data_IF_564359314551
#
_entry.id   IF_564359314551
#
_cell.length_a   1.000
_cell.length_b   1.000
_cell.length_c   1.000
_cell.angle_alpha   90.00
_cell.angle_beta   90.00
_cell.angle_gamma   90.00
#
_symmetry.space_group_name_H-M   'P 1'
#
loop_
_entity.id
_entity.type
_entity.pdbx_description
1 polymer ?
#
# COMPACT_ATOMS: atom_id res chain seq x y z
N UNK A 1 12.03 24.44 10.84
CA UNK A 1 11.42 24.11 12.19
C UNK A 1 9.67 24.62 12.18
N UNK A 2 9.22 25.92 11.54
CA UNK A 2 7.68 26.58 11.42
C UNK A 2 7.23 25.79 9.96
N UNK A 3 7.95 25.53 9.25
CA UNK A 3 7.01 24.81 8.22
C UNK A 3 6.90 23.81 8.19
N UNK A 4 7.38 22.69 8.85
CA UNK A 4 7.50 21.29 9.52
C UNK A 4 6.44 21.53 10.50
N UNK A 5 6.17 21.91 11.58
CA UNK A 5 4.96 22.32 12.41
C UNK A 5 3.93 22.37 11.96
N UNK A 6 4.02 23.58 10.95
CA UNK A 6 2.86 23.90 10.01
C UNK A 6 1.92 22.63 9.12
N UNK A 7 2.68 21.89 8.22
CA UNK A 7 2.41 20.69 7.49
C UNK A 7 1.68 19.75 8.24
N UNK A 8 2.66 19.71 9.75
CA UNK A 8 2.21 18.48 10.83
C UNK A 8 0.53 18.66 11.05
N UNK A 9 0.17 20.20 11.49
CA UNK A 9 -0.98 20.58 12.31
C UNK A 9 -1.38 20.51 10.99
N UNK A 10 -1.63 20.56 10.11
CA UNK A 10 -2.44 21.07 8.56
C UNK A 10 -2.78 19.51 8.26
N UNK A 11 -1.67 18.19 8.37
CA UNK A 11 -1.55 16.69 8.25
C UNK A 11 -2.93 16.35 9.74
N UNK A 12 -2.86 16.68 11.11
CA UNK A 12 -3.48 16.00 11.59
C UNK A 12 -5.24 16.65 11.67
N UNK A 13 -4.77 17.72 11.18
CA UNK A 13 -6.75 18.38 11.03
C UNK A 13 -7.35 17.78 9.78
N UNK A 14 -6.51 18.07 8.43
CA UNK A 14 -7.36 17.53 7.33
C UNK A 14 -7.54 15.60 7.78
N UNK A 15 -6.54 14.93 8.75
CA UNK A 15 -6.55 13.72 8.63
C UNK A 15 -7.75 13.29 9.83
N UNK A 16 -8.14 14.61 10.53
CA UNK A 16 -9.53 13.72 11.20
C UNK A 16 -10.59 13.87 10.30
N UNK A 17 -10.83 14.56 9.33
CA UNK A 17 -11.51 14.56 8.58
C UNK A 17 -11.84 13.74 7.62
N UNK A 18 -11.18 13.11 7.21
CA UNK A 18 -10.68 11.80 6.18
C UNK A 18 -11.57 10.80 6.55
N UNK A 19 -12.33 10.12 5.41
CA UNK A 19 -13.37 9.23 5.78
C UNK A 19 -12.73 8.36 4.51
N UNK A 20 -12.72 8.50 3.31
CA UNK A 20 -12.24 7.44 1.85
C UNK A 20 -11.10 7.49 1.63
N UNK A 21 -10.62 6.39 1.18
CA UNK A 21 -9.55 5.95 0.54
C UNK A 21 -8.97 7.32 0.21
N UNK A 22 -9.94 8.28 -0.81
CA UNK A 22 -9.13 9.16 -1.85
C UNK A 22 -8.69 10.22 -0.67
N UNK A 23 -9.78 10.87 0.02
CA UNK A 23 -9.42 11.71 0.95
C UNK A 23 -7.91 11.14 2.05
N UNK A 24 -8.06 10.36 2.33
CA UNK A 24 -6.54 9.91 2.96
C UNK A 24 -5.21 10.22 1.71
N UNK A 25 -5.60 9.70 0.41
CA UNK A 25 -4.66 10.16 -0.29
C UNK A 25 -3.97 11.70 -0.10
N UNK A 26 -5.19 11.93 -0.97
CA UNK A 26 -5.23 13.73 -0.71
C UNK A 26 -4.78 14.10 0.17
N UNK A 27 -4.88 13.75 1.34
CA UNK A 27 -3.99 14.46 2.86
C UNK A 27 -2.42 13.98 2.68
N UNK A 28 -2.31 12.53 2.77
CA UNK A 28 -0.72 12.40 2.41
C UNK A 28 -0.09 12.85 1.41
N UNK A 29 -0.55 12.68 0.14
CA UNK A 29 -0.22 13.83 -0.91
C UNK A 29 0.59 14.97 -1.01
N UNK A 30 -0.56 15.96 -0.22
CA UNK A 30 -0.39 17.12 0.26
C UNK A 30 0.46 17.93 1.34
N UNK A 31 0.75 16.43 2.44
CA UNK A 31 1.45 16.86 3.50
C UNK A 31 3.42 16.24 3.06
N UNK A 32 2.98 15.73 2.17
CA UNK A 32 4.30 14.78 1.41
C UNK A 32 5.44 16.05 0.75
N UNK A 33 4.16 16.85 0.19
CA UNK A 33 4.51 18.19 -0.85
C UNK A 33 4.94 19.10 0.22
N UNK A 34 4.46 19.55 1.14
CA UNK A 34 4.48 20.53 1.79
C UNK A 34 5.98 20.48 2.58
N UNK A 35 6.37 18.97 2.54
CA UNK A 35 7.21 18.55 3.58
C UNK A 35 8.66 18.44 2.30
N UNK A 36 8.34 18.81 1.26
CA UNK A 36 8.94 18.44 0.06
C UNK A 36 9.55 17.41 -1.16
N UNK A 37 9.03 16.73 -0.51
CA UNK A 37 8.73 15.17 -1.15
C UNK A 37 7.93 14.82 -2.64
N UNK A 38 7.96 14.18 -3.72
CA UNK A 38 7.08 14.38 -4.34
C UNK A 38 6.10 13.19 -4.48
N UNK A 39 6.40 12.10 -3.39
CA UNK A 39 5.86 10.90 -3.64
C UNK A 39 5.43 10.81 -2.56
N UNK A 40 4.42 10.18 -1.94
CA UNK A 40 4.29 8.89 -1.22
C UNK A 40 3.77 7.50 -1.20
N UNK A 41 3.75 6.63 -0.63
CA UNK A 41 3.33 5.54 -0.52
C UNK A 41 2.78 4.94 0.97
N UNK A 42 1.36 4.61 1.39
CA UNK A 42 1.19 3.39 2.42
C UNK A 42 0.80 2.40 1.75
N UNK A 43 1.70 1.45 2.71
CA UNK A 43 1.45 -0.08 2.34
C UNK A 43 1.27 -0.69 3.80
N UNK A 44 -0.06 -1.45 3.61
CA UNK A 44 -0.31 -2.27 4.61
C UNK A 44 -0.22 -3.54 4.17
N UNK A 45 0.03 -4.65 4.92
CA UNK A 45 -0.78 -6.06 4.75
C UNK A 45 -0.99 -6.53 5.99
N UNK A 46 -2.18 -6.84 5.78
CA UNK A 46 -3.00 -7.35 6.90
C UNK A 46 -3.81 -9.23 6.08
N UNK A 47 -4.62 -9.86 7.19
CA UNK A 47 -5.49 -10.58 6.73
C UNK A 47 -5.97 -10.66 5.66
N UNK A 48 -7.08 -9.96 5.40
CA UNK A 48 -7.79 -9.48 4.06
C UNK A 48 -7.35 -8.97 3.33
N UNK A 49 -5.61 -9.22 2.91
CA UNK A 49 -4.67 -8.61 1.51
C UNK A 49 -4.02 -7.33 2.21
N UNK A 50 -3.05 -7.64 0.40
CA UNK A 50 -2.12 -6.09 0.79
C UNK A 50 -3.16 -4.78 0.04
N UNK A 51 -3.08 -3.64 0.98
CA UNK A 51 -3.40 -2.11 0.55
C UNK A 51 -2.46 -1.01 0.46
N UNK A 52 -2.59 -0.80 -0.82
CA UNK A 52 -1.80 0.25 -1.02
C UNK A 52 -2.57 1.78 -1.26
N UNK A 53 -2.12 2.68 -0.48
CA UNK A 53 -2.68 4.00 -0.81
C UNK A 53 -1.45 5.01 -1.33
N UNK A 54 -1.25 5.54 -2.19
CA UNK A 54 0.01 6.30 -3.31
C UNK A 54 -0.35 7.18 -3.80
N UNK A 55 0.51 8.35 -4.06
CA UNK A 55 0.41 9.05 -4.97
C UNK A 55 1.41 8.78 -6.21
N UNK A 56 2.08 7.53 -6.55
CA UNK A 56 2.46 6.72 -7.29
C UNK A 56 2.21 6.90 -8.97
N UNK A 57 2.72 7.26 -10.08
CA UNK A 57 1.75 7.31 -11.08
C UNK A 57 1.34 5.41 -10.91
N UNK A 58 0.14 5.32 -12.11
CA UNK A 58 -0.47 3.61 -11.87
C UNK A 58 0.34 2.80 -12.78
N UNK A 59 1.02 3.65 -13.60
CA UNK A 59 1.72 2.89 -14.58
C UNK A 59 3.02 1.90 -13.72
N UNK A 60 3.76 2.61 -12.71
CA UNK A 60 4.72 2.58 -11.78
C UNK A 60 4.08 1.09 -10.32
N UNK A 61 2.45 1.59 -10.50
CA UNK A 61 2.27 0.63 -9.28
C UNK A 61 1.70 -0.64 -10.12
N UNK A 62 1.19 -0.53 -10.93
CA UNK A 62 0.99 -1.79 -11.55
C UNK A 62 1.97 -2.80 -12.04
N UNK A 63 3.00 -1.96 -12.50
CA UNK A 63 4.43 -2.62 -12.83
C UNK A 63 4.65 -3.24 -11.67
N UNK A 64 4.79 -2.65 -10.53
CA UNK A 64 5.53 -2.94 -9.43
C UNK A 64 4.64 -4.16 -8.57
N UNK A 65 3.11 -4.49 -9.19
CA UNK A 65 2.98 -5.56 -8.53
C UNK A 65 2.67 -6.69 -9.62
N UNK A 66 2.70 -6.46 -11.03
CA UNK A 66 2.87 -7.65 -11.88
C UNK A 66 4.18 -8.35 -11.93
N UNK A 67 5.15 -7.19 -10.94
CA UNK A 67 6.56 -8.22 -11.04
C UNK A 67 6.45 -8.69 -9.58
N UNK A 68 5.63 -8.73 -8.84
CA UNK A 68 5.26 -9.20 -7.46
C UNK A 68 6.42 -8.69 -6.74
N UNK A 69 6.83 -7.33 -6.68
CA UNK A 69 7.75 -6.91 -5.89
C UNK A 69 7.54 -6.77 -4.31
N UNK A 70 5.88 -6.82 -4.02
CA UNK A 70 5.30 -7.25 -2.84
C UNK A 70 5.72 -8.25 -2.08
N UNK A 71 6.36 -9.16 -2.79
CA UNK A 71 6.77 -9.81 -1.71
C UNK A 71 8.55 -9.95 -1.84
N UNK A 72 9.15 -8.84 -1.96
CA UNK A 72 10.74 -8.63 -1.83
C UNK A 72 10.70 -7.81 -0.73
N UNK A 73 9.71 -6.46 -0.75
CA UNK A 73 9.88 -5.54 0.23
C UNK A 73 11.73 -5.57 0.66
N UNK A 74 12.28 -5.21 -0.08
CA UNK A 74 13.62 -4.98 0.42
C UNK A 74 13.89 -3.77 1.60
N UNK A 75 13.27 -3.13 1.57
CA UNK A 75 13.14 -1.75 2.58
C UNK A 75 12.32 -2.07 4.29
N UNK A 76 11.82 -3.09 3.96
CA UNK A 76 10.98 -4.19 5.40
C UNK A 76 12.41 -5.00 6.07
N UNK A 77 13.28 -5.57 5.29
CA UNK A 77 14.02 -6.38 5.29
C UNK A 77 15.31 -5.98 6.01
N UNK A 78 15.82 -4.58 5.86
CA UNK A 78 16.67 -3.82 6.10
C UNK A 78 16.60 -3.21 7.55
N UNK A 79 15.18 -3.40 7.99
CA UNK A 79 15.04 -2.22 9.14
C UNK A 79 15.35 -2.96 10.15
N UNK A 80 16.71 -3.41 11.33
CA UNK A 80 17.22 -3.49 12.24
C UNK A 80 17.81 -2.60 12.98
N UNK A 81 17.24 -1.35 12.60
CA UNK A 81 17.34 0.00 13.40
C UNK A 81 15.98 0.02 14.71
N UNK A 82 15.91 -0.15 15.73
CA UNK A 82 15.45 0.31 16.23
C UNK A 82 14.13 1.53 16.28
N UNK A 83 14.19 2.20 15.41
CA UNK A 83 13.01 3.61 15.37
C UNK A 83 12.53 3.19 14.37
N UNK A 84 12.40 2.28 13.79
CA UNK A 84 11.31 1.87 12.49
C UNK A 84 11.43 2.37 11.04
N UNK A 85 12.40 3.83 10.84
CA UNK A 85 12.48 4.51 9.99
C UNK A 85 14.10 4.45 9.49
N UNK A 86 14.22 3.98 7.88
CA UNK A 86 15.13 3.92 7.38
C UNK A 86 15.22 4.93 6.13
N UNK A 87 16.40 4.88 5.55
CA UNK A 87 16.73 5.81 4.13
C UNK A 87 16.79 4.84 3.12
N UNK A 88 16.12 4.81 2.15
CA UNK A 88 16.87 3.96 1.09
C UNK A 88 17.10 5.08 0.00
N UNK A 89 18.04 4.62 -1.00
CA UNK A 89 18.33 5.08 -2.46
C UNK A 89 18.83 4.24 -3.43
N UNK A 90 17.92 4.47 -4.43
CA UNK A 90 17.76 3.35 -5.57
C UNK A 90 19.43 3.14 -6.01
N UNK A 91 20.00 4.22 -6.08
CA UNK A 91 21.31 4.48 -6.32
C UNK A 91 22.21 3.02 -6.21
N UNK A 92 21.84 2.78 -4.95
CA UNK A 92 22.51 1.84 -4.02
C UNK A 92 22.25 0.37 -3.96
N UNK A 93 22.09 0.13 -5.33
CA UNK A 93 21.69 -0.74 -6.23
C UNK A 93 22.77 -1.94 -5.96
N UNK A 94 24.01 -1.65 -5.52
CA UNK A 94 24.96 -2.64 -5.24
C UNK A 94 25.05 -2.94 -4.01
N UNK A 95 24.16 -3.14 -2.80
CA UNK A 95 23.74 -3.59 -1.86
C UNK A 95 22.27 -4.00 -1.91
N UNK A 96 22.10 -4.61 -2.82
CA UNK A 96 20.78 -5.55 -3.53
C UNK A 96 21.24 -6.87 -2.67
N UNK A 97 20.31 -7.53 -1.66
CA UNK A 97 20.96 -8.83 -1.45
C UNK A 97 20.58 -9.87 -2.40
N UNK A 98 19.33 -9.52 -3.85
CA UNK A 98 19.13 -10.54 -4.50
C UNK A 98 18.76 -9.44 -6.14
N UNK A 99 19.23 -10.67 -7.19
CA UNK A 99 18.83 -10.16 -8.84
C UNK A 99 17.63 -9.53 -8.67
N UNK A 100 16.27 -9.86 -7.85
CA UNK A 100 14.84 -9.49 -8.25
C UNK A 100 14.86 -8.09 -7.42
N UNK A 101 15.54 -7.83 -5.87
CA UNK A 101 15.60 -6.19 -5.60
C UNK A 101 16.82 -5.24 -6.09
N UNK A 102 17.17 -5.82 -6.92
CA UNK A 102 18.43 -4.96 -8.01
C UNK A 102 17.31 -4.65 -8.89
N UNK A 103 16.34 -5.46 -9.54
CA UNK A 103 15.58 -4.92 -10.54
C UNK A 103 14.62 -4.28 -10.41
N UNK A 104 13.98 -4.07 -8.91
CA UNK A 104 13.39 -3.43 -8.26
C UNK A 104 13.51 -1.22 -8.62
N UNK A 105 15.00 -1.44 -8.16
CA UNK A 105 15.43 -0.61 -7.86
C UNK A 105 15.64 0.34 -8.95
N UNK A 106 16.09 -0.61 -10.19
CA UNK A 106 16.62 -0.29 -11.04
C UNK A 106 15.21 0.85 -12.09
N UNK A 107 14.07 -0.44 -11.93
CA UNK A 107 12.89 0.35 -12.28
C UNK A 107 12.58 1.12 -11.57
N UNK A 108 12.31 1.28 -10.74
CA UNK A 108 12.20 2.80 -9.42
C UNK A 108 12.65 3.80 -9.82
N UNK A 109 13.94 3.76 -10.48
CA UNK A 109 14.46 4.78 -11.25
C UNK A 109 14.21 5.33 -12.65
N UNK A 110 13.96 4.10 -13.33
CA UNK A 110 13.07 4.37 -14.61
C UNK A 110 11.56 5.55 -14.33
N UNK A 111 11.43 5.37 -13.16
CA UNK A 111 9.99 6.23 -12.78
C UNK A 111 10.33 7.20 -12.14
N UNK A 112 11.36 7.45 -11.70
CA UNK A 112 12.02 8.86 -11.33
C UNK A 112 11.78 8.87 -9.24
N UNK A 113 11.92 7.66 -8.91
CA UNK A 113 11.71 6.90 -7.78
C UNK A 113 13.14 6.76 -7.05
N UNK A 114 13.76 7.40 -7.20
CA UNK A 114 15.33 7.77 -6.92
C UNK A 114 15.92 7.45 -4.99
N UNK A 115 15.03 8.10 -4.42
CA UNK A 115 15.45 8.08 -2.57
C UNK A 115 14.53 8.86 -1.95
N UNK A 116 14.43 7.85 -0.81
CA UNK A 116 12.90 8.00 0.45
C UNK A 116 13.44 7.67 1.51
N UNK A 117 12.66 7.58 2.53
CA UNK A 117 12.35 7.36 3.88
C UNK A 117 11.25 6.32 4.10
N UNK A 118 11.18 5.61 4.49
CA UNK A 118 10.67 4.94 4.83
C UNK A 118 10.32 4.64 6.37
N UNK A 119 9.13 4.83 6.74
CA UNK A 119 8.81 4.58 8.07
C UNK A 119 7.79 2.85 7.71
N UNK A 120 8.66 2.06 8.97
CA UNK A 120 8.25 0.70 9.38
C UNK A 120 7.30 0.95 10.61
N UNK A 121 5.71 0.54 10.37
CA UNK A 121 4.68 0.00 11.80
C UNK A 121 4.77 -1.10 11.67
N UNK A 122 4.87 -1.42 13.06
CA UNK A 122 4.48 -3.08 13.76
C UNK A 122 3.37 -2.83 13.75
N UNK A 123 3.16 -4.11 13.61
CA UNK A 123 1.63 -4.16 13.63
C UNK A 123 1.56 -5.78 14.07
N UNK A 124 0.25 -6.05 14.75
CA UNK A 124 0.01 -7.57 15.25
C UNK A 124 0.45 -8.85 14.47
N UNK A 125 0.68 -9.57 14.59
CA UNK A 125 0.76 -11.46 14.16
C UNK A 125 0.90 -11.25 12.87
N UNK A 126 2.36 -11.37 12.80
CA UNK A 126 3.79 -11.03 11.61
C UNK A 126 2.55 -10.12 9.96
N UNK A 127 2.24 -9.38 10.72
CA UNK A 127 1.40 -8.25 9.62
C UNK A 127 2.32 -7.11 9.23
N UNK A 128 2.27 -5.85 8.57
CA UNK A 128 3.39 -5.00 8.87
C UNK A 128 2.39 -3.71 8.14
N UNK A 129 2.70 -2.73 8.33
CA UNK A 129 2.57 -1.37 7.40
C UNK A 129 3.83 -0.66 7.15
N UNK A 130 3.71 0.36 6.61
CA UNK A 130 4.59 1.13 5.98
C UNK A 130 4.45 2.32 5.80
N UNK A 131 5.18 3.13 5.66
CA UNK A 131 4.66 4.66 5.61
C UNK A 131 5.97 5.64 4.64
N UNK A 132 5.84 5.35 3.25
CA UNK A 132 7.07 6.09 2.50
C UNK A 132 6.56 7.33 1.65
N UNK A 133 8.16 8.09 1.96
CA UNK A 133 8.01 9.53 1.00
C UNK A 133 9.38 9.23 0.40
N UNK A 134 9.17 9.76 -0.77
CA UNK A 134 9.92 9.87 -1.98
C UNK A 134 9.87 11.03 -2.57
N UNK A 135 11.27 11.24 -3.81
CA UNK A 135 11.72 11.99 -4.19
C UNK A 135 12.38 11.68 -5.42
N UNK A 136 12.83 12.41 -6.46
CA UNK A 136 13.18 11.88 -7.73
C UNK A 136 14.75 12.43 -7.69
N UNK A 137 15.31 13.48 -6.55
CA UNK A 137 16.61 13.58 -6.72
C UNK A 137 17.04 13.69 -5.08
N UNK A 138 18.32 13.41 -4.73
CA UNK A 138 18.64 13.98 -3.65
C UNK A 138 19.67 14.92 -3.35
N UNK A 139 18.87 15.78 -2.76
CA UNK A 139 19.60 16.76 -1.95
C UNK A 139 20.24 16.88 -1.21
N UNK A 140 21.84 17.55 -0.67
CA UNK A 140 22.22 17.39 0.87
C UNK A 140 21.02 18.18 1.77
N UNK A 141 20.29 19.10 1.32
CA UNK A 141 19.29 19.94 2.41
C UNK A 141 17.83 18.79 2.85
N UNK A 142 17.64 17.84 1.82
CA UNK A 142 16.98 16.75 2.11
C UNK A 142 17.58 15.31 3.69
N UNK A 143 18.55 15.00 3.43
CA UNK A 143 19.41 14.56 3.96
C UNK A 143 19.26 15.01 5.17
N UNK A 144 19.55 16.15 5.98
CA UNK A 144 19.64 16.77 6.81
C UNK A 144 18.20 17.16 7.42
N UNK A 145 17.37 17.53 6.47
CA UNK A 145 15.58 17.52 6.56
C UNK A 145 15.39 16.48 7.29
N UNK A 146 16.16 14.97 6.63
CA UNK A 146 15.39 14.09 7.17
C UNK A 146 16.10 13.44 8.54
N UNK A 147 17.27 13.69 8.64
CA UNK A 147 17.93 13.83 10.06
C UNK A 147 17.66 14.64 11.03
N UNK A 148 16.71 15.77 10.73
CA UNK A 148 16.82 16.63 12.06
C UNK A 148 14.85 16.54 12.24
N UNK A 149 14.17 16.27 11.81
CA UNK A 149 12.81 15.86 11.38
C UNK A 149 12.29 14.23 11.52
N UNK A 150 13.13 13.34 12.04
CA UNK A 150 13.17 12.25 12.20
C UNK A 150 11.84 11.19 12.51
N UNK A 151 11.47 11.72 14.09
CA UNK A 151 11.18 11.58 14.64
C UNK A 151 9.22 12.46 14.52
N UNK A 152 9.53 13.16 13.85
CA UNK A 152 8.12 14.25 13.32
C UNK A 152 7.77 13.04 12.02
N UNK A 153 8.80 12.82 11.06
CA UNK A 153 7.90 11.65 9.89
C UNK A 153 7.98 10.34 10.52
N UNK A 154 8.25 9.91 11.54
CA UNK A 154 7.49 9.24 12.44
C UNK A 154 6.46 8.90 12.57
N UNK A 155 5.86 10.11 13.40
CA UNK A 155 4.78 10.06 14.01
C UNK A 155 3.65 10.47 12.78
N UNK A 156 4.21 11.49 12.16
CA UNK A 156 3.34 11.44 10.52
C UNK A 156 3.13 9.94 10.41
N UNK A 157 3.84 9.11 9.68
CA UNK A 157 3.31 7.53 9.51
C UNK A 157 2.85 6.71 10.58
N UNK A 158 2.77 6.83 11.62
CA UNK A 158 2.27 6.00 12.79
C UNK A 158 0.63 6.44 12.77
N UNK A 159 0.25 7.69 12.58
CA UNK A 159 -0.71 8.63 12.95
C UNK A 159 -1.85 8.31 11.46
N UNK A 160 -1.08 8.26 10.25
CA UNK A 160 -1.59 7.94 8.82
C UNK A 160 -2.01 6.10 9.33
N UNK A 161 -1.13 5.72 9.61
CA UNK A 161 -1.32 4.18 9.48
C UNK A 161 -3.05 3.69 10.63
N UNK A 162 -3.15 4.53 12.01
CA UNK A 162 -3.65 4.67 13.16
C UNK A 162 -5.17 4.81 12.19
N UNK A 163 -5.53 6.17 11.47
CA UNK A 163 -6.41 6.21 11.42
C UNK A 163 -6.77 5.77 9.95
N UNK A 164 -6.03 5.22 9.03
CA UNK A 164 -6.53 4.64 7.74
C UNK A 164 -6.92 3.07 8.37
N UNK A 165 -6.37 2.62 9.60
CA UNK A 165 -6.72 1.49 10.44
C UNK A 165 -7.73 1.40 11.18
N UNK A 166 -7.91 2.58 11.49
CA UNK A 166 -9.52 3.11 11.93
C UNK A 166 -10.88 3.05 11.10
N UNK A 167 -10.39 3.87 10.18
CA UNK A 167 -11.42 3.61 9.38
C UNK A 167 -12.02 3.45 7.86
N UNK A 168 -10.47 2.50 7.62
CA UNK A 168 -10.43 2.04 6.29
C UNK A 168 -10.57 0.31 6.45
N UNK A 169 -10.05 0.05 7.51
CA UNK A 169 -9.87 -1.66 8.31
C UNK A 169 -10.95 -1.54 9.51
N UNK A 170 -11.75 -0.89 9.55
CA UNK A 170 -12.97 -1.78 10.20
C UNK A 170 -13.95 -2.22 8.93
N UNK A 171 -13.67 -3.71 9.15
CA UNK A 171 -15.34 -4.58 9.10
C UNK A 171 -16.16 -3.79 10.29
N UNK A 172 -17.50 -2.63 10.25
CA UNK A 172 -18.26 -2.02 11.08
C UNK A 172 -18.40 -2.85 12.26
N UNK A 173 -18.07 -3.26 14.02
CA UNK A 173 -18.29 -3.79 14.55
C UNK A 173 -20.07 -3.61 15.14
N UNK A 174 -20.67 -3.61 14.36
CA UNK A 174 -22.49 -4.44 14.57
C UNK A 174 -23.07 -4.62 13.36
N UNK A 175 -23.43 -5.67 13.43
CA UNK A 175 -24.81 -6.21 13.27
C UNK A 175 -25.34 -5.84 11.58
N UNK A 176 -24.58 -5.35 10.72
CA UNK A 176 -24.91 -5.55 9.86
C UNK A 176 -23.52 -6.27 8.61
N UNK A 177 -23.57 -7.33 8.41
CA UNK A 177 -22.86 -8.41 7.90
C UNK A 177 -22.05 -7.85 6.71
N UNK A 178 -20.88 -7.26 6.87
CA UNK A 178 -20.63 -6.30 5.58
C UNK A 178 -19.86 -7.45 5.12
N UNK A 179 -19.99 -7.82 3.45
CA UNK A 179 -19.33 -8.85 2.87
C UNK A 179 -17.89 -8.83 3.17
N UNK A 180 -17.80 -10.24 3.13
CA UNK A 180 -16.53 -10.27 3.48
C UNK A 180 -15.50 -10.04 2.25
N UNK A 181 -16.10 -9.48 0.87
CA UNK A 181 -15.76 -9.85 -0.09
C UNK A 181 -15.34 -7.58 -0.52
N UNK A 182 -14.19 -7.59 -0.90
CA UNK A 182 -13.88 -6.36 -1.30
C UNK A 182 -15.52 -5.87 -2.88
N UNK A 183 -15.58 -4.98 -3.34
CA UNK A 183 -16.40 -5.03 -4.50
C UNK A 183 -15.54 -5.64 -6.24
N UNK A 184 -14.18 -5.53 -6.01
CA UNK A 184 -13.35 -5.75 -7.38
C UNK A 184 -13.44 -7.63 -6.87
N UNK A 185 -12.63 -8.53 -5.89
CA UNK A 185 -12.91 -9.50 -5.23
C UNK A 185 -14.10 -10.02 -5.84
N UNK A 186 -15.55 -9.45 -5.34
CA UNK A 186 -16.94 -9.36 -5.78
C UNK A 186 -17.38 -9.74 -7.02
N UNK A 187 -16.60 -8.79 -7.84
CA UNK A 187 -17.02 -8.93 -9.29
C UNK A 187 -15.89 -10.08 -9.94
N UNK A 188 -14.52 -10.14 -9.78
CA UNK A 188 -13.82 -11.61 -10.00
C UNK A 188 -14.84 -12.49 -9.87
N UNK A 189 -15.55 -13.00 -8.67
CA UNK A 189 -15.83 -14.40 -8.35
C UNK A 189 -17.12 -14.43 -9.24
N UNK A 190 -18.00 -13.36 -9.15
CA UNK A 190 -19.10 -13.22 -10.10
C UNK A 190 -18.71 -13.94 -11.27
N UNK A 191 -17.94 -13.03 -12.17
CA UNK A 191 -17.33 -13.64 -13.94
C UNK A 191 -17.00 -14.98 -13.86
N UNK A 192 -16.29 -15.34 -12.80
CA UNK A 192 -15.40 -16.90 -12.12
C UNK A 192 -16.75 -17.76 -12.28
N UNK A 193 -17.97 -17.29 -12.12
CA UNK A 193 -19.22 -18.23 -11.47
C UNK A 193 -20.00 -18.48 -12.49
N UNK A 194 -19.34 -17.14 -13.33
CA UNK A 194 -19.90 -17.49 -14.87
C UNK A 194 -18.84 -18.01 -16.24
N UNK A 195 -18.04 -18.57 -15.54
CA UNK A 195 -17.39 -19.48 -16.45
C UNK A 195 -15.98 -18.81 -16.74
N UNK A 196 -16.34 -17.56 -16.76
CA UNK A 196 -15.18 -16.37 -17.80
C UNK A 196 -13.66 -16.85 -16.90
N UNK A 197 -13.08 -16.85 -18.30
CA UNK A 197 -11.73 -17.23 -17.69
C UNK A 197 -11.04 -15.16 -17.18
N UNK A 198 -9.48 -16.00 -16.75
CA UNK A 198 -9.08 -14.92 -16.01
C UNK A 198 -8.75 -13.76 -16.81
N UNK A 199 -8.72 -14.26 -18.16
CA UNK A 199 -8.48 -13.20 -19.85
C UNK A 199 -9.52 -12.33 -19.93
N UNK A 200 -10.68 -13.02 -20.10
CA UNK A 200 -12.05 -12.79 -20.27
C UNK A 200 -12.34 -11.49 -19.26
N UNK A 201 -12.42 -12.08 -17.62
CA UNK A 201 -12.16 -11.05 -16.61
C UNK A 201 -11.08 -9.80 -16.55
N UNK A 202 -10.15 -9.96 -16.91
CA UNK A 202 -9.08 -9.06 -17.43
C UNK A 202 -9.42 -8.03 -18.01
N UNK A 203 -10.24 -8.73 -19.25
CA UNK A 203 -10.67 -7.03 -20.18
C UNK A 203 -11.63 -6.53 -20.00
N UNK A 204 -12.77 -7.47 -19.30
CA UNK A 204 -13.74 -6.60 -18.67
C UNK A 204 -13.90 -5.97 -17.73
N UNK A 205 -12.58 -5.77 -17.06
CA UNK A 205 -12.54 -5.18 -15.69
C UNK A 205 -11.29 -3.90 -16.12
N UNK A 206 -10.91 -3.88 -17.16
CA UNK A 206 -9.37 -3.06 -17.16
C UNK A 206 -8.53 -3.66 -16.56
N UNK A 207 -7.96 -4.60 -16.35
CA UNK A 207 -7.21 -5.14 -15.31
C UNK A 207 -6.25 -5.97 -16.00
N UNK A 208 -4.98 -6.11 -15.41
CA UNK A 208 -4.27 -7.47 -15.85
C UNK A 208 -4.82 -9.05 -15.85
N UNK A 209 -4.85 -10.01 -15.76
CA UNK A 209 -4.71 -11.27 -15.90
C UNK A 209 -4.27 -11.70 -14.05
N UNK A 210 -3.04 -11.32 -14.19
CA UNK A 210 -2.55 -11.22 -12.68
C UNK A 210 -3.41 -10.79 -11.87
N UNK A 211 -3.95 -9.16 -12.01
CA UNK A 211 -4.48 -8.57 -10.88
C UNK A 211 -5.93 -9.45 -10.93
N UNK A 212 -6.72 -9.95 -11.80
CA UNK A 212 -7.69 -10.72 -11.56
C UNK A 212 -7.14 -11.94 -10.36
N UNK A 213 -6.13 -12.44 -10.78
CA UNK A 213 -5.44 -14.09 -10.42
C UNK A 213 -5.38 -13.39 -8.66
N UNK A 214 -4.76 -12.11 -8.74
CA UNK A 214 -4.57 -11.43 -7.05
C UNK A 214 -6.05 -11.23 -6.04
N UNK A 215 -7.02 -10.84 -6.83
CA UNK A 215 -8.38 -10.49 -6.54
C UNK A 215 -9.21 -11.75 -6.23
N UNK A 216 -8.66 -12.88 -7.16
CA UNK A 216 -9.74 -14.38 -6.90
C UNK A 216 -8.65 -14.79 -6.19
N UNK A 217 -7.65 -14.65 -5.52
CA UNK A 217 -6.90 -15.42 -4.53
C UNK A 217 -7.37 -14.81 -3.28
N UNK A 218 -7.42 -13.78 -3.42
CA UNK A 218 -8.16 -12.57 -1.88
C UNK A 218 -9.15 -13.43 -1.60
N UNK A 219 -10.56 -13.60 -2.74
CA UNK A 219 -12.00 -13.48 -2.03
C UNK A 219 -11.25 -14.73 -1.50
N UNK A 220 -10.53 -16.18 -2.41
CA UNK A 220 -10.44 -17.24 -1.45
C UNK A 220 -9.89 -17.33 -0.26
N UNK A 221 -8.52 -16.43 0.38
CA UNK A 221 -8.92 -16.63 1.56
C UNK A 221 -9.94 -15.91 2.39
N UNK A 222 -10.56 -14.73 2.06
CA UNK A 222 -11.49 -13.59 2.36
C UNK A 222 -12.46 -14.78 3.11
N UNK A 223 -13.11 -15.72 2.57
CA UNK A 223 -14.15 -16.66 2.50
C UNK A 223 -13.63 -17.82 3.13
N UNK A 224 -12.20 -18.21 3.84
CA UNK A 224 -11.47 -19.09 4.47
C UNK A 224 -11.69 -20.32 3.58
N UNK A 225 -11.87 -20.10 2.01
CA UNK A 225 -12.01 -21.57 0.85
C UNK A 225 -10.91 -22.24 0.38
N UNK A 226 -10.73 -23.90 0.30
CA UNK A 226 -9.48 -24.29 0.36
C UNK A 226 -9.23 -24.29 -1.43
N UNK A 227 -10.23 -23.87 -2.16
CA UNK A 227 -10.13 -24.01 -3.72
C UNK A 227 -11.12 -22.57 -3.90
N UNK A 228 -10.43 -22.06 -5.26
CA UNK A 228 -11.57 -21.23 -6.06
C UNK A 228 -12.85 -21.94 -6.61
N UNK A 229 -13.31 -22.82 -6.88
CA UNK A 229 -14.48 -23.68 -7.11
C UNK A 229 -15.36 -23.60 -5.59
N UNK A 230 -14.51 -23.54 -4.33
CA UNK A 230 -15.49 -23.67 -3.04
C UNK A 230 -15.61 -22.43 -2.83
N UNK A 231 -14.64 -21.48 -3.06
CA UNK A 231 -14.34 -19.76 -2.55
C UNK A 231 -15.68 -19.31 -3.25
N UNK A 232 -16.37 -19.63 -4.99
CA UNK A 232 -17.28 -19.63 -5.19
C UNK A 232 -18.80 -19.95 -4.84
N UNK A 233 -18.60 -21.28 -4.27
CA UNK A 233 -19.99 -22.00 -3.87
C UNK A 233 -20.00 -21.18 -2.20
N UNK A 234 -19.28 -20.95 -1.84
CA UNK A 234 -19.26 -20.41 -0.28
C UNK A 234 -19.98 -18.59 -0.56
N UNK A 235 -19.47 -18.12 -1.51
CA UNK A 235 -19.80 -16.86 -1.66
C UNK A 235 -21.32 -16.72 -2.05
N UNK A 236 -21.97 -17.71 -3.15
CA UNK A 236 -23.25 -17.84 -3.49
C UNK A 236 -24.11 -18.71 -1.95
N UNK A 237 -23.69 -19.42 -1.46
CA UNK A 237 -24.28 -19.66 -0.24
C UNK A 237 -24.31 -18.69 0.25
N UNK A 238 -23.87 -17.99 0.62
CA UNK A 238 -23.73 -16.94 1.52
C UNK A 238 -24.36 -15.43 1.07
N UNK A 239 -24.97 -15.45 -0.31
CA UNK A 239 -25.73 -14.36 -0.93
C UNK A 239 -24.65 -13.46 -1.22
N UNK A 240 -23.14 -13.53 -1.62
CA UNK A 240 -22.32 -12.49 -1.95
C UNK A 240 -22.29 -11.80 -3.48
N UNK A 241 -22.64 -12.98 -4.14
CA UNK A 241 -23.10 -12.60 -5.94
C UNK A 241 -24.02 -12.81 -5.65
N UNK A 242 -24.45 -11.68 -6.77
CA UNK A 242 -26.09 -11.61 -7.47
C UNK A 242 -25.44 -11.74 -9.08
#
# INVERSE_FOLDING_TARGET
>A
MKNVERACNEFVDCLHSAITEDDFRRVAERTAHSLGFRWFAYFSRRANGPKLISSYPKSWTSHYFDEGYEDIYPVLQKSRTPSGTFLWDGRDARSAKSPKERRLFDDALSFKIRTGLTVRIPTSQNQFAAFTLAVDDRSLGLDRFIETSQDILQMVGLTYHAHVSARIGRTPPNGQKGSPLTQRERQCLAWTSDGKTMQDIAELLGVTPRGVKFHLDNARRNLAALTLPHAVALALRQGLLE
#
